data_IF_360426908786
#
_entry.id   IF_360426908786
#
_cell.length_a   1.000
_cell.length_b   1.000
_cell.length_c   1.000
_cell.angle_alpha   90.00
_cell.angle_beta   90.00
_cell.angle_gamma   90.00
#
_symmetry.space_group_name_H-M   'P 1'
#
loop_
_entity.id
_entity.type
_entity.pdbx_description
1 polymer ?
#
# COMPACT_ATOMS: atom_id res chain seq x y z
N UNK A 1 14.22 -46.65 25.00
CA UNK A 1 13.59 -44.98 25.18
C UNK A 1 12.30 -45.03 23.57
N UNK A 2 11.31 -44.85 24.34
CA UNK A 2 9.75 -45.21 23.45
C UNK A 2 9.91 -43.91 22.51
N UNK A 3 9.60 -43.79 20.94
CA UNK A 3 9.93 -42.17 20.40
C UNK A 3 8.02 -42.51 20.44
N UNK A 4 7.43 -41.93 20.66
CA UNK A 4 6.12 -41.21 20.55
C UNK A 4 6.10 -40.80 19.12
N UNK A 5 5.35 -41.02 18.27
CA UNK A 5 4.68 -40.54 16.73
C UNK A 5 4.15 -39.43 17.33
N UNK A 6 4.27 -38.13 16.88
CA UNK A 6 3.89 -36.29 17.08
C UNK A 6 2.61 -36.83 16.81
N UNK A 7 1.55 -36.13 17.66
CA UNK A 7 0.05 -35.81 16.56
C UNK A 7 0.21 -35.48 15.44
N UNK A 8 0.88 -34.60 15.37
CA UNK A 8 1.05 -34.06 13.94
C UNK A 8 1.74 -35.11 12.72
N UNK A 9 2.80 -36.06 13.03
CA UNK A 9 3.38 -37.38 12.39
C UNK A 9 1.74 -37.82 12.27
N UNK A 10 1.26 -38.53 13.51
CA UNK A 10 0.00 -39.29 13.39
C UNK A 10 -1.16 -38.69 12.07
N UNK A 11 -1.35 -37.75 11.91
CA UNK A 11 -2.19 -37.23 11.39
C UNK A 11 -1.55 -36.83 9.84
N UNK A 12 -0.62 -36.68 9.60
CA UNK A 12 0.12 -36.65 8.37
C UNK A 12 -0.06 -38.35 7.55
N UNK A 13 0.18 -39.38 8.38
CA UNK A 13 0.22 -41.19 8.08
C UNK A 13 -1.35 -41.29 8.15
N UNK A 14 -2.04 -40.68 8.88
CA UNK A 14 -3.40 -41.13 8.65
C UNK A 14 -3.85 -40.82 7.18
N UNK A 15 -3.63 -39.46 7.17
CA UNK A 15 -3.84 -38.59 5.44
C UNK A 15 -3.41 -39.64 4.33
N UNK A 16 -2.07 -40.17 4.72
CA UNK A 16 -1.43 -40.70 3.64
C UNK A 16 -2.35 -42.30 3.59
N UNK A 17 -2.42 -42.49 4.23
CA UNK A 17 -3.03 -44.18 4.65
C UNK A 17 -4.74 -44.06 3.97
N UNK A 18 -5.01 -42.66 4.33
CA UNK A 18 -6.42 -42.33 3.30
C UNK A 18 -6.44 -42.00 1.80
N UNK A 19 -4.86 -41.79 1.23
CA UNK A 19 -5.12 -41.37 -0.20
C UNK A 19 -5.28 -40.05 -0.40
N UNK A 20 -5.19 -38.70 0.59
CA UNK A 20 -5.47 -37.70 0.52
C UNK A 20 -4.47 -36.46 -0.31
N UNK A 21 -3.24 -37.51 -0.51
CA UNK A 21 -2.43 -37.11 -1.36
C UNK A 21 -2.11 -37.56 -2.61
N UNK A 22 -2.81 -38.56 -2.99
CA UNK A 22 -2.91 -39.58 -4.65
C UNK A 22 -3.45 -38.83 -5.97
N UNK A 23 -4.76 -37.60 -5.72
CA UNK A 23 -5.39 -37.01 -6.75
C UNK A 23 -4.84 -35.63 -6.49
N UNK A 24 -3.93 -35.47 -6.11
CA UNK A 24 -3.81 -33.69 -6.00
C UNK A 24 -3.16 -32.75 -7.47
N UNK A 25 -3.69 -31.77 -7.12
CA UNK A 25 -4.15 -30.62 -8.33
C UNK A 25 -2.33 -30.74 -9.24
N UNK A 26 -2.43 -31.38 -10.27
CA UNK A 26 -0.74 -30.98 -10.94
C UNK A 26 0.39 -32.39 -10.26
N UNK A 27 -0.55 -33.58 -9.78
CA UNK A 27 0.12 -34.97 -9.17
C UNK A 27 0.58 -35.59 -10.99
N UNK A 28 2.04 -35.96 -10.83
CA UNK A 28 2.60 -36.75 -12.74
C UNK A 28 2.92 -35.48 -13.77
N UNK A 29 2.48 -34.19 -13.65
CA UNK A 29 2.52 -32.99 -14.29
C UNK A 29 4.34 -31.97 -14.42
N UNK A 30 4.89 -32.18 -15.67
CA UNK A 30 6.34 -30.95 -15.10
C UNK A 30 6.02 -30.00 -14.83
N UNK A 31 6.56 -29.61 -13.50
CA UNK A 31 6.99 -28.50 -13.19
C UNK A 31 7.07 -27.37 -13.76
N UNK A 32 6.44 -26.28 -14.07
CA UNK A 32 6.32 -25.27 -15.23
C UNK A 32 7.17 -24.11 -14.46
N UNK A 33 8.14 -24.10 -15.38
CA UNK A 33 9.01 -22.45 -15.22
C UNK A 33 10.28 -22.97 -14.24
N UNK A 34 10.32 -24.25 -14.63
CA UNK A 34 12.22 -24.53 -13.83
C UNK A 34 13.43 -23.55 -14.87
N UNK A 35 13.18 -23.48 -15.99
CA UNK A 35 13.89 -23.12 -16.94
C UNK A 35 13.92 -21.35 -16.61
N UNK A 36 13.52 -20.84 -15.86
CA UNK A 36 13.62 -19.43 -15.40
C UNK A 36 14.84 -19.06 -14.63
N UNK A 37 15.63 -17.88 -15.63
CA UNK A 37 16.92 -17.63 -14.81
C UNK A 37 16.72 -16.77 -13.76
N UNK A 38 15.71 -16.27 -13.14
CA UNK A 38 15.40 -15.47 -12.08
C UNK A 38 15.53 -16.25 -11.05
N UNK A 39 16.31 -16.43 -9.77
CA UNK A 39 16.00 -16.97 -8.27
C UNK A 39 14.58 -16.89 -7.79
N UNK A 40 14.09 -15.77 -8.09
CA UNK A 40 12.85 -15.40 -7.19
C UNK A 40 11.99 -16.18 -7.86
N UNK A 41 11.83 -16.72 -9.61
CA UNK A 41 10.83 -16.76 -10.31
C UNK A 41 9.55 -17.69 -9.66
N UNK A 42 9.75 -18.44 -8.78
CA UNK A 42 8.60 -19.06 -7.89
C UNK A 42 7.83 -18.08 -6.76
N UNK A 43 8.41 -17.44 -6.38
CA UNK A 43 8.28 -16.26 -5.16
C UNK A 43 6.90 -15.00 -6.19
N UNK A 44 8.00 -14.59 -6.94
CA UNK A 44 6.92 -13.94 -8.08
C UNK A 44 5.57 -14.62 -8.42
N UNK A 45 5.52 -16.05 -8.99
CA UNK A 45 4.59 -16.41 -9.12
C UNK A 45 3.14 -16.44 -8.05
N UNK A 46 3.87 -17.22 -6.95
CA UNK A 46 3.42 -17.22 -5.77
C UNK A 46 2.53 -15.76 -5.74
N UNK A 47 3.48 -15.02 -5.65
CA UNK A 47 2.54 -14.15 -5.04
C UNK A 47 1.33 -13.15 -6.47
N UNK A 48 1.59 -13.48 -7.40
CA UNK A 48 0.90 -13.30 -8.33
C UNK A 48 -0.48 -14.35 -8.47
N UNK A 49 -0.27 -15.42 -8.06
CA UNK A 49 -1.04 -16.16 -7.79
C UNK A 49 -2.36 -15.86 -6.70
N UNK A 50 -1.46 -15.34 -5.46
CA UNK A 50 -2.53 -15.12 -4.06
C UNK A 50 -2.35 -13.68 -4.32
N UNK A 51 -2.61 -13.01 -5.47
CA UNK A 51 -2.74 -11.27 -5.44
C UNK A 51 -2.09 -10.26 -4.56
N UNK A 52 -0.79 -10.87 -4.15
CA UNK A 52 -0.12 -9.76 -3.29
C UNK A 52 0.90 -9.12 -4.24
N UNK A 53 1.09 -7.94 -3.87
CA UNK A 53 2.50 -7.00 -4.97
C UNK A 53 3.59 -7.05 -3.64
N UNK A 54 4.71 -7.16 -4.07
CA UNK A 54 5.61 -6.88 -3.48
C UNK A 54 6.24 -6.08 -2.25
N UNK A 55 4.93 -4.99 -2.79
CA UNK A 55 5.11 -3.94 -1.54
C UNK A 55 4.46 -4.65 -0.33
N UNK A 56 3.56 -5.77 -0.54
CA UNK A 56 2.90 -6.18 0.56
C UNK A 56 3.65 -7.12 1.27
N UNK A 57 4.62 -7.69 0.89
CA UNK A 57 5.92 -8.33 1.32
C UNK A 57 7.23 -7.24 2.30
N UNK A 58 6.81 -6.40 1.99
CA UNK A 58 7.48 -5.46 2.92
C UNK A 58 7.58 -5.38 4.49
N UNK A 59 8.51 -5.46 5.31
CA UNK A 59 8.62 -5.06 6.70
C UNK A 59 7.89 -3.63 7.12
N UNK A 60 7.76 -4.32 8.38
CA UNK A 60 6.32 -2.88 8.74
C UNK A 60 7.29 -1.50 8.70
N UNK A 61 8.30 -1.26 9.37
CA UNK A 61 9.10 -0.59 9.47
C UNK A 61 9.02 0.60 8.17
N UNK A 62 9.50 -0.46 6.96
CA UNK A 62 9.46 0.18 5.58
C UNK A 62 8.33 0.77 5.19
N UNK A 63 7.12 -0.09 5.03
CA UNK A 63 5.87 0.65 5.01
C UNK A 63 5.36 1.89 5.72
N UNK A 64 5.87 2.14 7.13
CA UNK A 64 5.97 3.33 7.97
C UNK A 64 6.89 4.66 7.21
N UNK A 65 7.89 4.35 6.82
CA UNK A 65 8.98 4.88 6.24
C UNK A 65 8.30 5.59 5.01
N UNK A 66 7.56 4.90 3.92
CA UNK A 66 6.96 5.07 3.17
C UNK A 66 5.75 5.95 3.18
N UNK A 67 5.37 5.88 4.15
CA UNK A 67 3.89 6.55 4.61
C UNK A 67 3.95 7.75 4.66
N UNK A 68 5.40 7.99 6.07
CA UNK A 68 5.85 9.42 6.48
C UNK A 68 6.27 10.46 5.40
N UNK A 69 7.07 9.42 4.10
CA UNK A 69 7.52 10.28 2.96
C UNK A 69 6.36 10.73 2.13
N UNK A 70 5.53 10.35 2.19
CA UNK A 70 3.83 11.03 1.65
C UNK A 70 3.04 12.58 2.37
N UNK A 71 4.06 12.27 3.39
CA UNK A 71 3.27 13.57 4.11
C UNK A 71 3.78 14.88 3.94
N UNK A 72 3.21 15.83 3.77
CA UNK A 72 1.72 16.22 3.82
C UNK A 72 1.04 15.66 2.70
N UNK A 73 1.83 15.39 1.30
CA UNK A 73 0.48 15.28 -0.11
C UNK A 73 -0.72 14.19 0.35
N UNK A 74 -0.52 13.11 0.85
CA UNK A 74 -1.31 11.83 1.30
C UNK A 74 -2.19 12.95 1.93
N UNK A 75 -2.48 13.61 2.93
CA UNK A 75 -3.03 14.07 3.91
C UNK A 75 -4.15 15.41 3.30
N UNK A 76 -3.68 15.66 1.89
CA UNK A 76 -4.22 16.52 0.88
C UNK A 76 -5.89 16.54 1.34
N UNK A 77 -6.43 15.43 0.98
CA UNK A 77 -7.64 15.41 0.34
C UNK A 77 -8.84 15.05 1.68
N UNK A 78 -7.69 14.64 2.76
CA UNK A 78 -8.66 14.96 4.43
C UNK A 78 -9.23 16.52 4.62
N UNK A 79 -10.76 16.11 4.85
CA UNK A 79 -11.66 17.40 4.54
C UNK A 79 -11.51 18.27 5.83
N UNK A 80 -10.94 17.88 7.06
CA UNK A 80 -11.15 18.48 8.75
C UNK A 80 -10.02 18.16 9.53
N UNK A 81 -9.48 19.10 10.17
CA UNK A 81 -8.30 18.97 10.83
C UNK A 81 -8.32 17.44 11.74
N UNK A 82 -9.79 17.50 12.42
CA UNK A 82 -9.89 16.20 13.43
C UNK A 82 -9.37 14.78 12.92
N UNK A 83 -9.73 14.84 11.38
CA UNK A 83 -9.40 13.47 10.60
C UNK A 83 -7.88 13.64 10.61
N UNK A 84 -6.96 14.77 9.92
CA UNK A 84 -5.66 14.71 9.99
C UNK A 84 -5.11 14.64 10.97
N UNK A 85 -5.59 14.68 12.65
CA UNK A 85 -4.67 14.57 13.65
C UNK A 85 -5.18 13.25 14.11
N UNK A 86 -6.80 12.66 13.48
CA UNK A 86 -6.89 11.21 13.83
C UNK A 86 -6.00 10.15 13.23
N UNK A 87 -5.40 10.42 11.41
CA UNK A 87 -4.63 9.82 10.91
C UNK A 87 -3.18 9.85 11.40
N UNK A 88 -2.48 10.48 11.89
CA UNK A 88 -1.21 10.99 12.05
C UNK A 88 -1.20 10.62 13.66
N UNK A 89 -2.10 10.50 14.71
CA UNK A 89 -2.10 9.82 15.81
C UNK A 89 -2.67 8.58 15.45
N UNK A 90 -3.07 7.86 14.92
CA UNK A 90 -2.79 6.83 14.24
C UNK A 90 -1.50 6.41 13.72
N UNK A 91 -0.88 6.77 12.24
CA UNK A 91 0.46 6.71 12.12
C UNK A 91 1.78 6.27 13.45
N UNK A 92 1.41 7.38 14.62
CA UNK A 92 2.41 7.42 15.80
C UNK A 92 2.38 6.26 16.16
N UNK A 93 0.41 5.54 16.86
CA UNK A 93 0.46 4.24 17.51
C UNK A 93 1.29 3.37 16.46
N UNK A 94 1.04 3.04 15.76
CA UNK A 94 1.77 2.05 14.71
C UNK A 94 3.34 2.22 14.90
N UNK A 95 4.26 3.08 14.53
CA UNK A 95 5.58 3.46 14.85
C UNK A 95 5.56 2.90 16.41
N UNK A 96 5.22 3.59 17.32
CA UNK A 96 5.29 3.25 18.55
C UNK A 96 5.42 1.59 19.12
N UNK A 97 4.11 0.78 18.26
CA UNK A 97 3.99 -0.78 18.18
C UNK A 97 5.46 -1.28 17.68
N UNK A 98 5.11 -0.89 16.43
CA UNK A 98 6.59 -1.54 15.71
C UNK A 98 8.08 -1.24 16.84
N UNK A 99 7.99 -0.40 17.03
CA UNK A 99 9.68 -0.31 18.04
C UNK A 99 9.42 -0.96 19.14
N UNK A 100 8.25 -1.44 19.73
CA UNK A 100 7.87 -2.46 20.77
C UNK A 100 8.47 -3.69 20.03
N UNK A 101 8.62 -4.20 19.12
CA UNK A 101 8.69 -5.18 18.67
C UNK A 101 10.25 -5.64 18.88
N UNK A 102 10.65 -6.95 18.99
CA UNK A 102 11.88 -7.41 19.64
C UNK A 102 12.38 -7.43 18.20
N UNK A 103 13.46 -6.84 18.17
CA UNK A 103 14.76 -6.62 16.66
C UNK A 103 14.90 -8.28 16.52
N UNK A 104 14.91 -8.55 15.19
CA UNK A 104 15.71 -10.53 15.37
C UNK A 104 16.49 -9.80 14.16
N UNK A 105 18.22 -10.17 14.23
CA UNK A 105 19.03 -10.17 13.09
C UNK A 105 19.98 -9.75 13.80
N UNK A 106 21.55 -9.90 13.03
CA UNK A 106 22.60 -8.97 13.67
C UNK A 106 23.19 -7.45 12.87
N UNK A 107 21.76 -6.77 12.55
CA UNK A 107 21.85 -5.57 12.03
C UNK A 107 21.59 -4.42 13.44
N UNK A 108 22.12 -3.49 13.25
CA UNK A 108 21.37 -2.09 14.16
C UNK A 108 19.46 -1.88 13.51
N UNK A 109 18.68 -2.01 14.89
CA UNK A 109 17.09 -1.74 14.30
C UNK A 109 16.65 -0.67 13.08
N UNK A 110 16.56 -0.73 12.16
CA UNK A 110 16.05 0.47 11.62
C UNK A 110 14.54 0.85 12.07
N UNK A 111 14.32 2.37 12.22
CA UNK A 111 13.11 2.69 13.05
C UNK A 111 12.72 3.98 11.96
N UNK A 112 10.97 4.48 12.29
CA UNK A 112 10.14 5.10 11.68
C UNK A 112 10.21 6.04 12.19
N UNK A 113 10.07 7.25 11.81
CA UNK A 113 10.34 8.71 12.42
C UNK A 113 8.85 8.75 12.87
N UNK A 114 8.46 9.67 14.24
CA UNK A 114 7.15 10.02 14.38
C UNK A 114 7.15 11.45 14.00
N UNK A 115 5.81 11.72 13.81
CA UNK A 115 5.40 13.07 13.51
C UNK A 115 5.15 14.24 14.49
N UNK A 116 5.21 15.24 14.68
CA UNK A 116 4.74 16.12 15.37
C UNK A 116 3.57 16.61 14.91
N UNK A 117 2.38 16.13 15.47
CA UNK A 117 0.74 16.19 15.32
C UNK A 117 0.25 17.56 14.67
N UNK A 118 0.96 18.77 15.86
CA UNK A 118 0.22 20.32 15.31
C UNK A 118 1.26 20.90 14.36
N UNK A 119 2.00 20.52 14.06
CA UNK A 119 3.20 21.06 13.03
C UNK A 119 3.04 20.67 11.48
N UNK A 120 2.52 19.47 11.75
CA UNK A 120 2.29 18.69 10.28
C UNK A 120 0.79 18.84 9.68
N UNK A 121 -0.06 19.27 10.98
CA UNK A 121 -1.51 20.03 10.51
C UNK A 121 -0.56 21.49 9.96
N UNK A 122 -0.11 21.92 10.54
CA UNK A 122 0.58 23.54 10.02
C UNK A 122 0.46 23.45 8.70
N UNK A 123 1.59 22.65 7.99
CA UNK A 123 1.86 22.01 7.09
C UNK A 123 0.97 21.44 6.13
N UNK A 124 0.03 20.76 6.47
CA UNK A 124 -1.26 20.46 5.52
C UNK A 124 -2.18 21.55 4.96
N UNK A 125 -2.30 22.37 6.44
CA UNK A 125 -3.18 23.37 6.51
C UNK A 125 -2.58 24.41 4.89
N UNK A 126 -1.40 24.86 5.16
CA UNK A 126 -0.65 25.53 3.84
C UNK A 126 -1.15 25.18 3.28
N UNK A 127 -0.76 23.75 2.34
CA UNK A 127 -0.65 22.99 1.18
C UNK A 127 -2.04 23.30 0.93
N UNK A 128 -2.99 22.90 1.66
CA UNK A 128 -4.36 23.35 1.19
C UNK A 128 -4.72 24.88 0.50
N UNK A 129 -4.36 26.01 1.37
CA UNK A 129 -4.32 27.29 0.89
C UNK A 129 -3.87 27.35 -0.61
N UNK A 130 -2.67 26.77 -0.76
CA UNK A 130 -1.66 26.81 -1.86
C UNK A 130 -2.64 26.06 -3.10
N UNK A 131 -2.74 25.10 -3.09
CA UNK A 131 -4.04 24.21 -3.69
C UNK A 131 -5.22 24.92 -4.24
N UNK A 132 -5.78 25.43 -2.87
CA UNK A 132 -7.14 26.40 -3.70
C UNK A 132 -6.86 27.07 -4.45
N UNK A 133 -5.98 28.27 -4.05
CA UNK A 133 -5.31 29.68 -5.15
C UNK A 133 -5.18 28.84 -6.26
N UNK A 134 -3.87 28.00 -6.46
CA UNK A 134 -4.12 27.22 -7.86
C UNK A 134 -5.33 26.86 -8.07
N UNK A 135 -6.26 26.29 -7.85
CA UNK A 135 -7.24 26.11 -8.64
C UNK A 135 -8.11 26.90 -9.01
N UNK A 136 -8.29 28.15 -8.05
CA UNK A 136 -9.33 29.64 -8.17
C UNK A 136 -7.96 30.08 -10.02
N UNK A 137 -6.76 30.54 -9.72
CA UNK A 137 -5.95 30.58 -10.87
C UNK A 137 -6.52 30.24 -12.04
N UNK A 138 -6.92 28.80 -12.10
CA UNK A 138 -7.16 27.67 -13.32
C UNK A 138 -8.53 27.83 -13.82
N UNK A 139 -9.41 28.62 -12.88
CA UNK A 139 -10.91 28.64 -13.11
C UNK A 139 -10.84 29.86 -14.69
N UNK A 140 -11.03 29.44 -15.49
CA UNK A 140 -11.08 30.69 -16.55
C UNK A 140 -12.21 31.68 -15.91
N UNK A 141 -11.38 33.30 -16.24
CA UNK A 141 -12.20 34.11 -15.82
C UNK A 141 -13.45 33.91 -16.24
N UNK A 142 -14.74 34.57 -15.54
CA UNK A 142 -15.80 35.11 -15.99
C UNK A 142 -16.08 35.17 -16.85
N UNK A 143 -15.36 35.96 -17.67
CA UNK A 143 -15.50 37.33 -19.06
C UNK A 143 -14.64 35.72 -20.43
N UNK A 144 -13.82 34.90 -19.97
CA UNK A 144 -13.44 33.75 -20.88
C UNK A 144 -14.32 32.86 -20.71
N UNK A 145 -15.31 32.60 -19.66
CA UNK A 145 -16.12 31.73 -19.78
C UNK A 145 -17.32 32.23 -20.65
N UNK A 146 -17.87 33.38 -20.64
CA UNK A 146 -18.82 34.04 -21.35
C UNK A 146 -18.33 34.01 -23.13
N UNK A 147 -17.03 34.11 -23.26
CA UNK A 147 -16.58 34.02 -24.74
C UNK A 147 -17.09 32.66 -25.51
N UNK A 148 -16.36 31.13 -23.98
CA UNK A 148 -16.48 30.21 -24.75
C UNK A 148 -17.96 30.00 -25.29
N UNK A 149 -19.29 30.18 -24.29
CA UNK A 149 -20.58 30.70 -24.32
C UNK A 149 -21.01 30.90 -25.86
N UNK A 150 -20.28 31.98 -26.42
CA UNK A 150 -20.87 32.45 -27.77
C UNK A 150 -21.06 31.64 -28.51
N UNK A 151 -23.08 31.68 -28.84
CA UNK A 151 -23.42 30.62 -29.92
C UNK A 151 -22.76 30.75 -31.49
N UNK A 152 -22.54 29.54 -31.84
CA UNK A 152 -21.70 29.43 -32.92
C UNK A 152 -22.80 29.87 -34.33
N UNK A 153 -24.24 29.90 -34.13
CA UNK A 153 -24.84 30.46 -35.27
C UNK A 153 -24.10 31.97 -35.61
N UNK A 154 -24.19 33.10 -34.30
CA UNK A 154 -23.68 34.47 -34.53
C UNK A 154 -22.85 34.87 -35.63
N UNK A 155 -21.65 33.61 -36.17
CA UNK A 155 -20.48 33.32 -37.27
C UNK A 155 -21.66 33.36 -38.64
N UNK A 156 -22.23 32.84 -38.93
CA UNK A 156 -22.95 32.82 -40.25
C UNK A 156 -23.89 33.47 -40.85
N UNK A 157 -24.35 35.05 -39.70
CA UNK A 157 -24.95 35.60 -40.53
C UNK A 157 -24.62 36.77 -41.15
N UNK A 158 -23.31 36.23 -42.05
CA UNK A 158 -22.88 37.94 -42.34
C UNK A 158 -22.25 37.23 -43.45
N UNK A 159 -23.02 36.54 -44.76
CA UNK A 159 -22.37 36.09 -46.12
C UNK A 159 -23.76 36.20 -47.11
#
# INVERSE_FOLDING_TARGET
MTFHESWVEKQIREAQERGEFDDLPGSGQPLRGLDDPDPNWWVKKMMAREGLSMSDALPPVMLLRREYASFPESLADVRSEEGVREVLRDYNARVLDDRRRPAFGRGSPVWAPTVDVDEMVGRWRTLRAVRAEAAEDRMPSADEATELRRPWWRFWARG
#
